data_IF_067472079773
#
_entry.id   IF_067472079773
#
_cell.length_a   1.000
_cell.length_b   1.000
_cell.length_c   1.000
_cell.angle_alpha   90.00
_cell.angle_beta   90.00
_cell.angle_gamma   90.00
#
_symmetry.space_group_name_H-M   'P 1'
#
loop_
_entity.id
_entity.type
_entity.pdbx_description
1 polymer ?
#
# COMPACT_ATOMS: atom_id res chain seq x y z
N UNK A 1 -7.03 37.84 2.47
CA UNK A 1 -6.71 36.40 3.19
C UNK A 1 -6.09 35.74 1.81
N UNK A 2 -6.23 35.73 0.42
CA UNK A 2 -5.15 35.78 -0.74
C UNK A 2 -3.77 35.78 -0.12
N UNK A 3 -3.39 37.11 0.17
CA UNK A 3 -1.82 37.49 0.23
C UNK A 3 -1.33 36.98 1.11
N UNK A 4 -1.99 36.93 2.61
CA UNK A 4 -1.40 36.56 3.69
C UNK A 4 -1.24 35.01 3.62
N UNK A 5 -1.89 33.84 2.75
CA UNK A 5 -1.78 32.67 2.47
C UNK A 5 -0.65 33.25 1.23
N UNK A 6 -0.33 33.54 0.58
CA UNK A 6 0.67 33.33 -0.59
C UNK A 6 2.12 33.86 0.06
N UNK A 7 2.21 34.67 0.98
CA UNK A 7 3.20 35.18 1.94
C UNK A 7 3.59 33.89 2.88
N UNK A 8 2.71 33.24 3.51
CA UNK A 8 3.09 32.15 4.55
C UNK A 8 3.76 30.82 3.67
N UNK A 9 2.82 30.61 2.41
CA UNK A 9 3.14 29.65 1.89
C UNK A 9 4.67 29.19 0.42
N UNK A 10 4.87 30.85 0.31
CA UNK A 10 5.92 31.51 -0.37
C UNK A 10 5.15 30.56 -1.81
N UNK A 11 4.38 31.50 -1.99
CA UNK A 11 3.86 30.56 -3.73
C UNK A 11 4.44 31.13 -4.69
N UNK A 12 5.24 32.29 -4.57
CA UNK A 12 5.65 33.34 -5.68
C UNK A 12 7.18 33.49 -5.69
N UNK A 13 7.67 32.56 -4.43
CA UNK A 13 8.72 32.88 -3.95
C UNK A 13 9.58 31.61 -4.69
N UNK A 14 11.36 32.19 -5.79
CA UNK A 14 12.23 31.05 -5.81
C UNK A 14 12.75 30.36 -4.79
N UNK A 15 12.81 31.47 -3.63
CA UNK A 15 13.62 30.25 -2.48
C UNK A 15 12.57 30.41 -1.17
N UNK A 16 12.25 29.04 -0.97
CA UNK A 16 11.86 28.77 0.51
C UNK A 16 12.83 29.25 1.83
N UNK A 17 12.23 29.88 2.46
CA UNK A 17 12.67 30.09 4.06
C UNK A 17 12.29 28.45 4.81
N UNK A 18 12.95 28.50 6.08
CA UNK A 18 12.73 27.35 6.59
C UNK A 18 11.64 27.37 7.38
N UNK A 19 10.77 28.30 7.26
CA UNK A 19 9.49 28.54 8.11
C UNK A 19 8.68 28.52 7.17
N UNK A 20 8.76 28.67 6.21
CA UNK A 20 7.79 28.53 4.86
C UNK A 20 7.74 27.33 4.56
N UNK A 21 8.95 26.38 4.35
CA UNK A 21 8.88 25.21 4.20
C UNK A 21 7.77 24.35 5.29
N UNK A 22 8.09 24.67 6.93
CA UNK A 22 7.42 24.53 7.72
C UNK A 22 5.70 24.55 7.90
N UNK A 23 5.37 25.51 7.47
CA UNK A 23 4.15 25.68 6.88
C UNK A 23 3.69 25.07 5.85
N UNK A 24 4.67 24.82 4.94
CA UNK A 24 4.18 23.93 4.02
C UNK A 24 3.52 22.28 4.14
N UNK A 25 5.03 22.16 5.03
CA UNK A 25 4.61 20.50 5.80
C UNK A 25 3.41 20.43 6.01
N UNK A 26 2.91 21.50 7.08
CA UNK A 26 1.38 21.31 7.73
C UNK A 26 0.46 21.46 6.68
N UNK A 27 0.18 21.99 5.54
CA UNK A 27 -0.84 22.59 5.16
C UNK A 27 -0.78 21.22 3.69
N UNK A 28 0.40 20.68 3.21
CA UNK A 28 0.37 19.42 2.97
C UNK A 28 -0.12 18.32 3.50
N UNK A 29 0.76 18.07 5.00
CA UNK A 29 0.02 16.71 5.45
C UNK A 29 -1.66 16.72 5.59
N UNK A 30 -2.60 18.14 6.17
CA UNK A 30 -3.67 18.38 6.30
C UNK A 30 -4.83 17.90 4.93
N UNK A 31 -3.75 18.24 3.79
CA UNK A 31 -4.25 18.04 2.37
C UNK A 31 -4.11 17.15 1.97
N UNK A 32 -3.16 16.12 2.11
CA UNK A 32 -2.93 14.74 2.12
C UNK A 32 -3.95 13.93 2.96
N UNK A 33 -3.83 13.97 4.16
CA UNK A 33 -5.33 13.45 4.99
C UNK A 33 -6.76 13.29 4.43
N UNK A 34 -6.87 14.81 4.17
CA UNK A 34 -8.44 14.92 3.15
C UNK A 34 -8.75 14.28 1.99
N UNK A 35 -7.41 14.18 1.06
CA UNK A 35 -7.18 13.45 -0.17
C UNK A 35 -7.64 11.96 0.09
N UNK A 36 -6.79 11.63 1.58
CA UNK A 36 -6.56 9.53 1.68
C UNK A 36 -8.08 9.29 2.07
N UNK A 37 -8.59 10.38 2.43
CA UNK A 37 -9.76 9.93 3.38
C UNK A 37 -11.24 10.02 2.14
N UNK A 38 -10.93 10.89 1.17
CA UNK A 38 -11.54 11.14 0.43
C UNK A 38 -11.92 9.76 -0.85
N UNK A 39 -10.27 9.17 -1.12
CA UNK A 39 -9.81 7.62 -1.76
C UNK A 39 -10.92 6.78 -1.02
N UNK A 40 -10.98 6.55 -0.17
CA UNK A 40 -11.60 5.62 0.44
C UNK A 40 -10.60 4.83 1.75
N UNK A 41 -11.09 4.53 3.16
CA UNK A 41 -10.67 3.64 3.77
C UNK A 41 -9.64 2.70 3.77
N UNK A 42 -10.13 1.67 2.72
CA UNK A 42 -8.95 0.67 2.60
C UNK A 42 -8.22 1.01 1.73
N UNK A 43 -7.69 2.01 0.99
CA UNK A 43 -6.23 2.25 0.19
C UNK A 43 -5.12 1.68 1.06
N UNK A 44 -5.33 1.70 2.28
CA UNK A 44 -4.21 1.61 3.67
C UNK A 44 -4.11 0.61 3.92
N UNK A 45 -5.30 -0.14 4.00
CA UNK A 45 -5.82 -1.46 5.17
C UNK A 45 -5.10 -3.12 4.72
N UNK A 46 -4.69 -3.08 3.24
CA UNK A 46 -4.17 -4.63 3.02
C UNK A 46 -2.87 -4.28 2.56
N UNK A 47 -2.13 -3.53 2.55
CA UNK A 47 -1.00 -3.35 2.00
C UNK A 47 -0.52 -4.16 0.75
N UNK A 48 -1.27 -4.58 -0.14
CA UNK A 48 -0.75 -4.72 -1.52
C UNK A 48 0.29 -4.13 -1.80
N UNK A 49 1.39 -4.86 -3.38
CA UNK A 49 1.95 -4.13 -3.85
C UNK A 49 1.47 -2.94 -4.38
N UNK A 50 0.54 -2.93 -4.97
CA UNK A 50 -0.07 -1.54 -5.47
C UNK A 50 -0.23 -0.55 -5.15
N UNK A 51 -1.24 -1.03 -3.89
CA UNK A 51 -0.99 0.05 -2.36
C UNK A 51 0.32 0.89 -1.89
N UNK A 52 1.08 -0.14 -1.98
CA UNK A 52 2.23 0.48 -1.25
C UNK A 52 3.36 1.41 -2.68
N UNK A 53 2.79 0.81 -3.78
CA UNK A 53 3.70 1.72 -5.09
C UNK A 53 2.76 3.28 -5.21
N UNK A 54 1.59 2.80 -4.67
CA UNK A 54 0.63 4.43 -4.81
C UNK A 54 1.22 5.68 -3.65
N UNK A 55 1.36 4.53 -2.12
CA UNK A 55 1.97 5.58 -1.12
C UNK A 55 3.15 6.02 -1.45
N UNK A 56 4.12 5.41 -2.24
CA UNK A 56 5.28 5.68 -2.61
C UNK A 56 5.78 7.21 -3.67
N UNK A 57 4.90 7.13 -4.67
CA UNK A 57 4.08 7.91 -5.81
C UNK A 57 3.82 9.40 -5.23
N UNK A 58 2.55 8.91 -4.32
CA UNK A 58 2.07 9.61 -3.63
C UNK A 58 2.86 10.64 -2.54
N UNK A 59 3.68 10.10 -1.74
CA UNK A 59 4.99 10.56 -1.04
C UNK A 59 5.63 11.34 -1.40
N UNK A 60 6.24 11.50 -2.76
CA UNK A 60 7.77 11.84 -3.43
C UNK A 60 6.62 13.06 -4.54
N UNK A 61 5.14 12.92 -4.70
CA UNK A 61 4.91 13.99 -5.37
C UNK A 61 4.84 15.13 -4.51
N UNK A 62 4.10 14.99 -3.26
CA UNK A 62 3.91 15.56 -1.76
C UNK A 62 5.43 16.26 -1.76
N UNK A 63 6.36 15.56 -1.68
CA UNK A 63 7.27 16.32 -0.91
C UNK A 63 8.03 17.20 -1.68
N UNK A 64 7.53 17.49 -3.15
CA UNK A 64 7.88 18.17 -4.39
C UNK A 64 6.94 19.56 -3.98
N UNK A 65 5.70 19.61 -3.03
CA UNK A 65 5.59 21.06 -2.81
C UNK A 65 5.95 21.45 -1.51
N UNK A 66 6.14 20.49 -0.66
CA UNK A 66 7.06 21.13 0.32
C UNK A 66 8.15 21.81 0.53
N UNK A 67 8.91 21.31 -0.47
CA UNK A 67 9.99 21.77 -0.76
C UNK A 67 10.36 22.40 -1.97
N UNK A 68 8.95 22.97 -2.16
CA UNK A 68 8.96 23.96 -3.50
C UNK A 68 10.03 23.67 -4.87
N UNK A 69 10.23 22.67 -5.16
CA UNK A 69 10.54 21.57 -6.33
C UNK A 69 9.69 21.58 -7.23
N UNK A 70 8.74 21.88 -7.20
CA UNK A 70 7.03 21.75 -8.10
C UNK A 70 6.23 23.47 -7.31
N UNK A 71 5.06 23.35 -8.59
CA UNK A 71 4.07 24.62 -7.90
C UNK A 71 3.47 23.68 -6.76
N UNK A 72 3.05 24.23 -6.13
CA UNK A 72 1.97 24.38 -4.98
C UNK A 72 0.70 23.48 -5.46
N UNK A 73 0.10 24.42 -5.89
CA UNK A 73 -1.56 24.16 -6.23
C UNK A 73 -1.60 22.74 -7.58
N UNK A 74 -0.62 23.03 -8.17
CA UNK A 74 -0.22 21.88 -9.02
C UNK A 74 -0.33 20.56 -8.82
N UNK A 75 0.90 20.58 -7.93
CA UNK A 75 1.34 19.38 -6.91
C UNK A 75 0.51 18.66 -6.29
N UNK A 76 -0.74 19.53 -5.49
CA UNK A 76 -2.05 19.26 -4.97
C UNK A 76 -3.08 18.67 -5.15
N UNK A 77 -3.13 19.19 -6.96
CA UNK A 77 -4.33 18.59 -8.14
C UNK A 77 -3.39 17.36 -8.32
N UNK A 78 -2.18 17.09 -8.75
CA UNK A 78 -2.01 15.75 -9.03
C UNK A 78 -1.73 14.44 -8.04
N UNK A 79 -1.78 15.24 -7.12
CA UNK A 79 -1.90 14.08 -5.84
C UNK A 79 -3.31 13.69 -5.51
N UNK A 80 -3.98 14.95 -5.15
CA UNK A 80 -5.40 14.05 -5.55
C UNK A 80 -5.93 12.91 -7.30
N UNK A 81 -6.02 13.84 -8.10
CA UNK A 81 -5.69 12.79 -9.36
C UNK A 81 -5.60 11.48 -9.30
N UNK A 82 -4.20 11.36 -8.67
CA UNK A 82 -3.35 9.82 -8.48
C UNK A 82 -4.17 9.09 -7.45
N UNK A 83 -4.90 10.04 -6.39
CA UNK A 83 -5.82 9.02 -5.65
C UNK A 83 -6.89 8.58 -6.32
N UNK A 84 -7.82 9.87 -6.81
CA UNK A 84 -9.14 9.49 -7.69
C UNK A 84 -8.99 8.14 -8.45
N UNK A 85 -7.70 8.42 -9.26
CA UNK A 85 -7.25 6.85 -10.32
C UNK A 85 -7.41 5.55 -9.38
N UNK A 86 -6.46 5.63 -8.21
CA UNK A 86 -6.48 4.29 -8.00
C UNK A 86 -7.67 3.93 -7.07
N UNK A 87 -8.50 5.07 -6.43
CA UNK A 87 -9.82 4.75 -6.28
C UNK A 87 -10.80 3.99 -7.81
N UNK A 88 -10.77 4.65 -8.59
CA UNK A 88 -11.93 4.29 -9.67
C UNK A 88 -11.18 2.52 -10.35
N UNK A 89 -9.49 2.40 -10.20
CA UNK A 89 -9.22 1.21 -10.76
C UNK A 89 -9.52 -0.08 -9.56
N UNK A 90 -9.63 0.23 -8.42
CA UNK A 90 -9.99 -0.69 -7.46
C UNK A 90 -11.64 -0.53 -7.34
N UNK A 91 -12.42 -0.14 -7.63
CA UNK A 91 -13.87 0.12 -7.88
C UNK A 91 -14.06 -1.08 -9.42
N UNK A 92 -13.30 -0.40 -10.46
CA UNK A 92 -13.39 -1.42 -11.40
C UNK A 92 -12.86 -2.99 -11.35
N UNK A 93 -12.23 -2.53 -10.61
CA UNK A 93 -11.82 -4.15 -10.24
C UNK A 93 -12.48 -5.24 -9.49
N UNK A 94 -13.50 -3.99 -8.45
CA UNK A 94 -14.46 -4.68 -7.90
C UNK A 94 -15.66 -5.29 -8.94
N UNK A 95 -16.14 -4.35 -9.73
CA UNK A 95 -17.50 -4.48 -10.33
C UNK A 95 -17.42 -5.38 -11.28
N UNK A 96 -15.78 -5.85 -11.91
CA UNK A 96 -15.12 -6.58 -12.90
C UNK A 96 -15.68 -8.14 -13.13
N UNK A 97 -15.71 -8.89 -13.56
CA UNK A 97 -15.58 -9.97 -13.19
C UNK A 97 -14.36 -11.03 -14.49
N UNK A 98 -13.94 -10.02 -15.42
CA UNK A 98 -12.87 -10.33 -16.09
C UNK A 98 -11.50 -10.27 -15.63
N UNK A 99 -11.38 -10.67 -14.22
CA UNK A 99 -10.29 -11.12 -14.23
C UNK A 99 -9.44 -9.51 -13.17
N UNK A 100 -9.41 -8.14 -13.96
CA UNK A 100 -9.04 -7.58 -14.25
C UNK A 100 -8.23 -7.20 -12.21
N UNK A 101 -8.95 -7.59 -11.07
CA UNK A 101 -8.44 -7.15 -10.48
C UNK A 101 -7.49 -8.34 -9.69
N UNK A 102 -7.62 -9.06 -10.10
CA UNK A 102 -6.62 -10.51 -9.80
C UNK A 102 -4.79 -9.84 -10.52
N UNK A 103 -5.49 -9.23 -11.64
CA UNK A 103 -4.07 -8.86 -12.54
C UNK A 103 -3.95 -7.42 -11.58
N UNK A 104 -4.08 -6.49 -11.09
CA UNK A 104 -4.03 -5.21 -10.85
C UNK A 104 -3.44 -5.69 -9.12
N UNK A 105 -3.97 -6.61 -8.10
CA UNK A 105 -3.85 -6.78 -6.97
C UNK A 105 -2.92 -8.16 -6.68
N UNK A 106 -2.87 -9.11 -7.43
CA UNK A 106 -2.76 -10.40 -7.48
C UNK A 106 -3.45 -10.96 -7.18
N UNK A 107 -3.74 -12.48 -6.57
CA UNK A 107 -4.10 -13.98 -6.43
C UNK A 107 -3.33 -14.29 -4.93
N UNK A 108 -3.91 -14.13 -4.01
CA UNK A 108 -3.47 -15.64 -3.16
C UNK A 108 -2.67 -16.64 -3.56
N UNK A 109 -1.91 -17.45 -3.47
CA UNK A 109 -1.23 -18.18 -3.93
C UNK A 109 -0.78 -19.41 -2.51
N UNK A 110 -1.57 -20.76 -2.90
CA UNK A 110 -1.76 -21.86 -1.87
C UNK A 110 0.12 -22.37 -2.19
N UNK A 111 0.85 -22.15 -1.10
CA UNK A 111 1.88 -22.70 -0.79
C UNK A 111 1.90 -23.81 0.25
N UNK A 112 1.30 -24.62 1.09
CA UNK A 112 1.01 -25.27 1.38
C UNK A 112 -0.42 -26.06 1.23
N UNK A 113 -1.02 -27.49 1.02
CA UNK A 113 -2.52 -27.51 1.37
C UNK A 113 -2.30 -28.99 2.08
N UNK A 114 -2.97 -29.32 2.82
CA UNK A 114 -2.81 -30.72 3.90
C UNK A 114 -1.94 -30.79 4.51
N UNK A 115 -0.56 -30.44 5.53
CA UNK A 115 0.60 -30.80 5.28
C UNK A 115 1.60 -30.83 4.02
N UNK A 116 1.34 -31.15 2.69
CA UNK A 116 2.08 -30.90 1.45
C UNK A 116 2.39 -29.67 0.92
N UNK A 117 3.93 -29.65 1.02
CA UNK A 117 4.03 -28.40 0.25
C UNK A 117 3.94 -28.22 -1.27
N UNK A 118 3.33 -27.09 -2.00
CA UNK A 118 3.33 -27.01 -3.10
C UNK A 118 4.61 -26.37 -3.99
N UNK A 119 5.31 -27.10 -4.14
CA UNK A 119 6.13 -26.91 -4.82
C UNK A 119 6.41 -25.61 -6.03
N UNK A 120 5.47 -25.83 -6.83
CA UNK A 120 5.63 -25.09 -7.90
C UNK A 120 5.12 -23.94 -7.80
N UNK A 121 4.01 -23.49 -7.27
CA UNK A 121 3.47 -22.43 -6.08
C UNK A 121 4.48 -21.64 -5.24
N UNK A 122 5.87 -22.32 -4.89
CA UNK A 122 6.36 -21.98 -4.03
C UNK A 122 7.62 -20.94 -4.69
N UNK A 123 8.00 -22.08 -6.13
CA UNK A 123 9.21 -21.37 -7.19
C UNK A 123 8.56 -20.40 -8.00
N UNK A 124 7.15 -20.49 -8.18
CA UNK A 124 6.42 -18.87 -9.08
C UNK A 124 6.61 -18.33 -8.24
N UNK A 125 6.84 -18.36 -6.60
CA UNK A 125 6.49 -16.46 -6.11
C UNK A 125 7.56 -16.68 -4.96
N UNK A 126 9.02 -16.93 -5.61
CA UNK A 126 10.23 -17.06 -4.84
C UNK A 126 10.31 -17.08 -3.38
N UNK A 127 9.31 -18.09 -3.16
CA UNK A 127 9.19 -18.38 -1.55
C UNK A 127 10.06 -19.86 -1.24
N UNK A 128 11.10 -19.22 -0.48
CA UNK A 128 11.93 -20.56 0.26
C UNK A 128 11.06 -21.31 1.19
N UNK A 129 11.78 -22.59 1.86
CA UNK A 129 11.27 -23.26 2.90
C UNK A 129 11.36 -22.22 4.31
N UNK A 130 12.64 -21.47 4.24
CA UNK A 130 13.32 -21.25 5.57
C UNK A 130 11.99 -19.55 5.57
N UNK A 131 11.47 -19.22 4.55
CA UNK A 131 10.28 -18.25 4.69
C UNK A 131 8.98 -18.66 5.52
N UNK A 132 8.98 -19.88 4.97
CA UNK A 132 7.29 -20.55 5.29
C UNK A 132 7.59 -20.71 6.65
N UNK A 133 8.83 -21.12 7.13
CA UNK A 133 9.17 -21.46 8.88
C UNK A 133 9.24 -20.36 9.48
N UNK A 134 9.71 -19.22 8.71
CA UNK A 134 9.71 -18.03 9.54
C UNK A 134 7.89 -17.51 9.56
N UNK A 135 7.31 -17.52 8.75
CA UNK A 135 5.76 -17.43 9.01
C UNK A 135 5.31 -18.29 10.12
N UNK A 136 4.94 -19.42 10.08
CA UNK A 136 4.76 -20.58 10.51
C UNK A 136 5.24 -19.87 12.59
N UNK A 137 6.63 -19.64 12.63
CA UNK A 137 6.63 -18.99 13.76
C UNK A 137 6.23 -17.61 14.08
N UNK A 138 5.91 -16.72 13.20
CA UNK A 138 5.55 -15.47 13.19
C UNK A 138 4.10 -15.61 13.88
N UNK A 139 3.06 -16.53 13.07
CA UNK A 139 1.59 -16.86 13.41
C UNK A 139 2.07 -17.54 15.15
N UNK A 140 2.83 -17.62 16.03
CA UNK A 140 3.09 -18.00 17.26
C UNK A 140 3.23 -19.58 17.57
N UNK A 141 2.88 -20.59 16.05
CA UNK A 141 2.90 -21.20 15.98
C UNK A 141 4.50 -22.55 16.08
N UNK A 142 4.44 -23.46 16.66
CA UNK A 142 5.73 -24.38 16.66
C UNK A 142 5.68 -25.15 15.98
N UNK A 143 4.36 -25.24 15.68
CA UNK A 143 4.15 -26.62 14.63
C UNK A 143 5.13 -27.06 13.11
N UNK A 144 5.29 -28.00 12.87
CA UNK A 144 6.14 -28.27 11.52
C UNK A 144 4.61 -28.42 10.66
N UNK A 145 5.44 -28.53 9.34
CA UNK A 145 4.92 -28.35 7.69
C UNK A 145 3.30 -29.58 7.76
N UNK A 146 3.74 -30.75 8.38
CA UNK A 146 2.41 -31.48 8.47
C UNK A 146 1.06 -31.39 9.40
N UNK A 147 1.43 -30.53 10.23
CA UNK A 147 0.52 -29.63 10.57
C UNK A 147 -0.38 -28.56 10.59
N UNK A 148 -0.05 -27.80 9.32
CA UNK A 148 -0.69 -27.07 8.14
C UNK A 148 -1.65 -27.59 7.68
N UNK A 149 -3.03 -27.00 7.67
CA UNK A 149 -4.00 -27.15 6.93
C UNK A 149 -3.70 -26.63 5.48
N UNK A 150 -3.54 -25.56 5.90
CA UNK A 150 -3.15 -24.51 4.68
C UNK A 150 -2.15 -23.31 4.71
N UNK A 151 -0.97 -22.85 3.48
CA UNK A 151 -0.41 -21.84 4.17
C UNK A 151 -0.52 -21.03 2.49
N UNK A 152 -0.95 -20.06 2.67
CA UNK A 152 -1.07 -19.05 1.67
C UNK A 152 -0.02 -17.74 1.36
N UNK A 153 0.56 -17.50 0.37
CA UNK A 153 1.23 -16.28 -0.13
C UNK A 153 -0.20 -15.30 -0.31
N UNK A 154 0.09 -13.73 0.65
CA UNK A 154 -1.47 -13.28 0.43
C UNK A 154 -0.81 -12.18 -0.70
N UNK A 155 -1.69 -11.64 -0.93
CA UNK A 155 -1.38 -10.39 -1.81
C UNK A 155 -0.65 -9.40 -1.52
N UNK A 156 -0.54 -9.05 0.13
CA UNK A 156 0.22 -8.50 0.56
C UNK A 156 2.27 -8.64 0.86
N UNK A 157 2.50 -10.20 0.19
CA UNK A 157 3.72 -10.83 0.13
C UNK A 157 3.68 -11.62 1.58
N UNK A 158 3.03 -11.45 2.39
CA UNK A 158 2.97 -11.98 3.89
C UNK A 158 2.48 -13.43 3.35
N UNK A 159 3.00 -14.17 4.36
CA UNK A 159 2.28 -15.49 4.38
C UNK A 159 1.93 -16.15 5.47
N UNK A 160 -0.02 -16.08 5.11
CA UNK A 160 -0.33 -16.51 6.29
C UNK A 160 -0.51 -18.27 6.53
N UNK A 161 -1.29 -18.31 7.71
CA UNK A 161 -0.97 -19.95 8.02
C UNK A 161 -2.11 -20.43 8.72
N UNK A 162 -2.91 -21.62 8.40
CA UNK A 162 -3.73 -22.27 8.91
C UNK A 162 -3.68 -23.30 9.51
N UNK A 163 -3.27 -24.24 10.84
CA UNK A 163 -3.06 -24.76 11.16
C UNK A 163 -4.25 -26.32 10.82
N UNK A 164 -4.17 -27.24 10.75
CA UNK A 164 -5.24 -28.73 11.35
C UNK A 164 -6.01 -28.21 12.73
N UNK A 165 -7.38 -28.88 12.50
CA UNK A 165 -7.90 -28.64 13.94
C UNK A 165 -7.52 -29.64 14.51
N UNK A 166 -6.64 -29.97 15.90
CA UNK A 166 -6.42 -31.09 16.65
C UNK A 166 -7.30 -31.34 17.36
N UNK A 167 -7.86 -33.07 16.49
CA UNK A 167 -9.53 -33.72 17.10
C UNK A 167 -8.42 -33.58 18.30
N UNK A 168 -9.32 -33.05 19.30
CA UNK A 168 -9.69 -33.83 21.02
C UNK A 168 -10.11 -35.65 20.81
#
# INVERSE_FOLDING_TARGET
MGETFELVFGIHDNTLTWWQMSARAVGVFIAALLIIRVGNHRIFGKNSAFDIVLGIIYGSILSRAITGNAPFWPTIAAAFTLVMLHKLLATFAFHSDFGIGDFIKGRPKALVKDGKLQKEAMEESSVTKNDLKEAIRSSGSYAGVDDIKYAYLERSGKISVVLKDQEE
#
